data_IF_147212968576
#
_entry.id   IF_147212968576
#
_cell.length_a   1.000
_cell.length_b   1.000
_cell.length_c   1.000
_cell.angle_alpha   90.00
_cell.angle_beta   90.00
_cell.angle_gamma   90.00
#
_symmetry.space_group_name_H-M   'P 1'
#
loop_
_entity.id
_entity.type
_entity.pdbx_description
1 polymer ?
#
# COMPACT_ATOMS: atom_id res chain seq x y z
N UNK A 1 -7.78 -26.46 -22.00
CA UNK A 1 -7.52 -24.78 -21.29
C UNK A 1 -8.36 -24.36 -20.61
N UNK A 2 -8.37 -23.62 -19.56
CA UNK A 2 -8.96 -23.16 -18.51
C UNK A 2 -9.40 -21.53 -18.79
N UNK A 3 -10.54 -20.94 -18.69
CA UNK A 3 -10.37 -19.64 -19.52
C UNK A 3 -9.87 -18.53 -18.22
N UNK A 4 -8.72 -18.32 -18.31
CA UNK A 4 -8.76 -17.29 -16.96
C UNK A 4 -9.56 -16.01 -16.85
N UNK A 5 -10.84 -16.01 -16.29
CA UNK A 5 -11.55 -15.28 -16.39
C UNK A 5 -11.50 -14.46 -15.53
N UNK A 6 -11.05 -13.22 -15.77
CA UNK A 6 -10.81 -11.80 -14.72
C UNK A 6 -12.14 -11.37 -15.01
N UNK A 7 -12.09 -12.00 -13.68
CA UNK A 7 -13.60 -11.10 -12.75
C UNK A 7 -12.97 -9.66 -12.47
N UNK A 8 -13.19 -8.48 -13.78
CA UNK A 8 -12.94 -7.26 -13.73
C UNK A 8 -13.77 -6.80 -12.86
N UNK A 9 -13.41 -6.30 -11.64
CA UNK A 9 -14.01 -5.47 -10.41
C UNK A 9 -13.24 -3.75 -10.84
N UNK A 10 -13.76 -3.14 -11.36
CA UNK A 10 -13.33 -1.99 -11.78
C UNK A 10 -13.73 -0.51 -10.54
N UNK A 11 -12.71 -0.31 -9.51
CA UNK A 11 -12.50 0.28 -8.63
C UNK A 11 -11.65 1.37 -8.99
N UNK A 12 -11.84 2.78 -8.70
CA UNK A 12 -11.45 4.01 -9.17
C UNK A 12 -10.67 4.08 -7.90
N UNK A 13 -9.84 4.42 -7.57
CA UNK A 13 -8.97 4.79 -6.18
C UNK A 13 -8.44 6.05 -6.68
N UNK A 14 -9.12 6.98 -6.23
CA UNK A 14 -8.48 8.80 -6.44
C UNK A 14 -7.62 9.45 -5.45
N UNK A 15 -6.83 9.58 -5.40
CA UNK A 15 -6.39 10.66 -4.64
C UNK A 15 -5.70 12.02 -4.94
N UNK A 16 -5.47 12.77 -4.40
CA UNK A 16 -5.50 14.34 -4.58
C UNK A 16 -4.62 14.78 -3.10
N UNK A 17 -3.83 15.17 -3.34
CA UNK A 17 -2.90 15.90 -1.72
C UNK A 17 -2.91 17.43 -2.03
N UNK A 18 -3.55 17.89 -0.79
CA UNK A 18 -3.00 19.27 -0.74
C UNK A 18 -1.58 20.25 -0.17
N UNK A 19 -1.23 19.42 0.56
CA UNK A 19 0.32 19.95 0.54
C UNK A 19 1.44 18.93 0.39
N UNK A 20 2.37 19.90 0.44
CA UNK A 20 4.01 19.16 -0.01
C UNK A 20 4.40 18.16 0.71
N UNK A 21 4.90 17.22 0.74
CA UNK A 21 5.99 16.06 1.38
C UNK A 21 5.03 15.25 1.77
N UNK A 22 3.49 14.98 1.79
CA UNK A 22 2.78 14.35 1.98
C UNK A 22 2.65 12.82 1.03
N UNK A 23 3.35 11.65 1.30
CA UNK A 23 3.65 10.30 0.38
C UNK A 23 1.56 10.42 0.12
N UNK A 24 2.07 9.93 -1.11
CA UNK A 24 0.59 9.33 -1.55
C UNK A 24 0.56 7.79 -1.10
N UNK A 25 -0.26 7.19 -0.22
CA UNK A 25 -0.37 5.56 -0.03
C UNK A 25 -1.69 5.68 -0.72
N UNK A 26 -1.88 4.27 -1.37
CA UNK A 26 -3.64 3.68 -1.90
C UNK A 26 -3.49 2.38 -1.48
N UNK A 27 -4.01 1.63 -0.95
CA UNK A 27 -4.29 0.26 -0.65
C UNK A 27 -5.80 -0.26 -1.83
N UNK A 28 -5.28 -1.37 -2.07
CA UNK A 28 -5.97 -2.24 -3.01
C UNK A 28 -6.14 -3.03 -2.31
N UNK A 29 -7.21 -3.26 -1.41
CA UNK A 29 -7.58 -4.50 -0.33
C UNK A 29 -7.40 -5.78 -1.16
N UNK A 30 -7.11 -6.78 0.01
CA UNK A 30 -7.24 -8.01 -0.66
C UNK A 30 -8.42 -8.83 -0.79
N UNK A 31 -8.59 -9.67 -1.74
CA UNK A 31 -9.74 -10.63 -2.38
C UNK A 31 -10.02 -11.78 -2.22
N UNK A 32 -10.36 -12.53 -1.37
CA UNK A 32 -10.46 -13.82 -1.09
C UNK A 32 -10.92 -14.75 -2.33
N UNK A 33 -9.89 -15.80 -2.65
CA UNK A 33 -9.44 -15.98 -3.42
C UNK A 33 -9.24 -15.66 -5.00
N UNK A 34 -9.01 -14.67 -4.91
CA UNK A 34 -8.72 -13.55 -6.18
C UNK A 34 -7.46 -12.55 -6.26
N UNK A 35 -6.36 -12.64 -7.72
CA UNK A 35 -5.50 -11.82 -7.60
C UNK A 35 -5.59 -10.67 -7.69
N UNK A 36 -4.63 -9.67 -7.40
CA UNK A 36 -5.13 -7.96 -7.63
C UNK A 36 -3.88 -8.30 -9.15
N UNK A 37 -5.20 -7.83 -10.19
CA UNK A 37 -4.47 -6.79 -11.71
C UNK A 37 -4.68 -5.78 -11.92
N UNK A 38 -3.50 -4.61 -12.03
CA UNK A 38 -4.08 -3.54 -12.73
C UNK A 38 -3.75 -3.52 -14.15
N UNK A 39 -5.20 -3.23 -14.71
CA UNK A 39 -4.69 -3.17 -16.06
C UNK A 39 -4.52 -1.60 -16.34
N UNK A 40 -4.82 -0.85 -15.82
CA UNK A 40 -5.04 1.00 -16.09
C UNK A 40 -4.51 1.67 -15.01
N UNK A 41 -3.79 2.70 -14.81
CA UNK A 41 -3.90 3.49 -14.12
C UNK A 41 -3.45 4.91 -15.12
N UNK A 42 -3.94 6.27 -14.15
CA UNK A 42 -3.61 7.26 -14.40
C UNK A 42 -2.75 7.56 -13.24
N UNK A 43 -1.52 8.76 -13.70
CA UNK A 43 -0.71 9.66 -12.91
C UNK A 43 -1.26 11.04 -13.43
N UNK A 44 -0.65 12.00 -12.33
CA UNK A 44 -0.50 13.62 -13.09
C UNK A 44 0.61 14.06 -11.66
N UNK A 45 1.74 13.77 -12.66
CA UNK A 45 3.01 14.55 -11.88
C UNK A 45 3.11 16.00 -11.85
N UNK A 46 3.55 16.27 -10.81
CA UNK A 46 4.16 17.68 -11.03
C UNK A 46 5.39 18.09 -12.18
N UNK A 47 5.93 19.23 -11.90
CA UNK A 47 7.19 19.04 -12.80
C UNK A 47 8.44 18.03 -12.86
N UNK A 48 8.64 17.84 -11.29
CA UNK A 48 9.76 16.87 -11.09
C UNK A 48 9.50 15.58 -11.58
N UNK A 49 10.57 14.37 -12.22
CA UNK A 49 10.39 13.34 -12.31
C UNK A 49 10.19 12.82 -11.27
N UNK A 50 9.50 12.44 -11.42
CA UNK A 50 9.08 10.99 -9.89
C UNK A 50 9.05 9.57 -10.23
N UNK A 51 8.42 8.97 -9.29
CA UNK A 51 8.29 7.44 -9.72
C UNK A 51 6.99 7.21 -8.46
N UNK A 52 5.97 6.29 -9.03
CA UNK A 52 4.83 5.27 -8.50
C UNK A 52 5.27 3.75 -7.75
N UNK A 53 5.73 3.34 -7.07
CA UNK A 53 5.69 2.11 -6.60
C UNK A 53 4.65 1.08 -6.28
N UNK A 54 4.17 -0.02 -7.22
CA UNK A 54 3.20 -0.88 -6.58
C UNK A 54 3.93 -1.74 -5.59
N UNK A 55 3.73 -1.45 -4.48
CA UNK A 55 4.34 -2.61 -3.59
C UNK A 55 3.75 -3.55 -2.87
N UNK A 56 4.17 -4.64 -3.41
CA UNK A 56 3.86 -6.16 -3.61
C UNK A 56 4.09 -6.28 -1.28
N UNK A 57 2.87 -7.18 -1.48
CA UNK A 57 2.80 -7.75 0.46
C UNK A 57 3.69 -8.66 0.44
N UNK A 58 3.99 -8.59 1.86
CA UNK A 58 5.72 -9.23 1.75
C UNK A 58 5.03 -10.34 2.61
N UNK A 59 3.72 -9.99 3.25
CA UNK A 59 3.60 -10.82 4.32
C UNK A 59 2.05 -10.11 5.51
N UNK A 60 1.51 -11.11 5.91
CA UNK A 60 0.16 -10.97 6.81
C UNK A 60 0.44 -11.82 8.02
N UNK A 61 0.05 -10.93 9.27
CA UNK A 61 -0.41 -11.03 10.44
C UNK A 61 -1.67 -10.78 11.01
N UNK A 62 -2.09 -10.90 12.61
CA UNK A 62 -3.13 -10.36 13.07
C UNK A 62 -2.55 -10.00 14.23
N UNK A 63 -3.39 -8.86 14.89
CA UNK A 63 -3.56 -8.16 15.84
C UNK A 63 -3.76 -9.40 17.52
N UNK A 64 -2.63 -9.56 18.25
CA UNK A 64 -3.72 -9.91 19.78
C UNK A 64 -4.61 -9.93 20.52
N UNK A 65 -4.08 -7.99 20.81
CA UNK A 65 -4.88 -7.66 21.42
C UNK A 65 -5.73 -6.36 21.21
N UNK A 66 -7.11 -6.21 21.50
CA UNK A 66 -7.57 -5.20 20.74
C UNK A 66 -6.60 -4.25 21.11
N UNK A 67 -6.86 -2.61 20.01
CA UNK A 67 -6.18 -1.50 20.22
C UNK A 67 -7.42 -0.42 19.75
N UNK A 68 -7.07 0.67 20.76
CA UNK A 68 -8.27 1.33 20.46
C UNK A 68 -8.01 2.68 19.64
N UNK A 69 -9.03 3.33 19.13
CA UNK A 69 -8.88 4.56 18.13
C UNK A 69 -7.83 5.52 18.66
N UNK A 70 -6.93 6.27 18.03
CA UNK A 70 -6.37 7.68 18.95
C UNK A 70 -4.46 6.85 19.26
N UNK A 71 -5.08 5.12 19.20
CA UNK A 71 -3.46 5.00 19.57
C UNK A 71 -2.47 4.61 18.43
N UNK A 72 -1.10 4.75 18.80
CA UNK A 72 0.10 4.80 18.58
C UNK A 72 0.93 3.72 18.80
N UNK A 73 0.51 3.20 19.62
CA UNK A 73 1.96 2.15 20.53
C UNK A 73 0.57 0.41 20.76
N UNK A 74 1.31 -0.63 20.90
CA UNK A 74 0.68 -1.81 21.68
C UNK A 74 -0.33 -2.40 20.81
N UNK A 75 0.57 -2.55 19.70
CA UNK A 75 0.38 -3.21 18.41
C UNK A 75 1.25 -4.82 18.27
N UNK A 76 0.47 -5.85 19.14
CA UNK A 76 1.07 -7.07 19.33
C UNK A 76 0.74 -8.23 18.37
N UNK A 77 1.20 -8.69 17.46
CA UNK A 77 0.89 -9.94 16.38
C UNK A 77 1.14 -11.24 16.96
N UNK A 78 -0.26 -11.76 16.42
CA UNK A 78 -0.26 -13.16 16.91
C UNK A 78 0.74 -14.25 16.26
N UNK A 79 1.40 -13.84 14.95
CA UNK A 79 2.42 -14.94 14.02
C UNK A 79 3.96 -14.26 13.89
N UNK A 80 4.78 -14.32 14.54
CA UNK A 80 6.27 -13.93 14.67
C UNK A 80 5.97 -13.87 12.56
N UNK A 81 6.81 -12.91 11.81
CA UNK A 81 7.01 -12.76 10.63
C UNK A 81 7.57 -13.69 10.29
N UNK A 82 7.83 -14.37 9.10
CA UNK A 82 8.85 -15.64 8.30
C UNK A 82 9.95 -14.53 8.92
N UNK A 83 11.11 -15.58 9.10
CA UNK A 83 12.78 -15.19 9.14
C UNK A 83 12.57 -14.61 7.69
N UNK A 84 13.17 -13.48 7.65
CA UNK A 84 13.76 -12.59 6.05
C UNK A 84 12.86 -11.21 5.94
N UNK A 85 11.52 -11.17 6.68
CA UNK A 85 10.40 -9.96 6.54
C UNK A 85 9.95 -9.47 7.96
N UNK A 86 11.19 -9.28 8.99
CA UNK A 86 11.40 -8.38 9.78
C UNK A 86 10.74 -7.20 9.58
N UNK A 87 9.39 -6.68 10.66
CA UNK A 87 9.23 -5.22 10.67
C UNK A 87 10.58 -4.22 11.17
N UNK A 88 10.75 -3.61 10.03
CA UNK A 88 11.94 -2.21 10.36
C UNK A 88 11.17 -1.12 10.88
N UNK A 89 11.55 0.03 11.22
CA UNK A 89 11.16 1.21 11.14
C UNK A 89 11.24 2.00 9.54
N UNK A 90 10.28 2.60 9.80
CA UNK A 90 9.65 3.47 8.24
C UNK A 90 8.90 2.49 7.07
N UNK A 91 8.84 1.11 7.76
CA UNK A 91 8.19 0.31 6.89
C UNK A 91 6.22 0.32 6.85
N UNK A 92 5.98 0.40 5.68
CA UNK A 92 4.43 0.63 5.64
C UNK A 92 3.73 -0.80 6.03
N UNK A 93 2.89 -0.53 6.68
CA UNK A 93 1.16 -1.63 7.12
C UNK A 93 0.51 -1.65 6.70
N UNK A 94 -0.77 -2.03 6.43
CA UNK A 94 -2.13 -1.60 6.41
C UNK A 94 -2.63 -2.45 7.54
N UNK A 95 -3.61 -1.94 8.02
CA UNK A 95 -4.20 -1.67 9.55
C UNK A 95 -5.48 -2.40 9.46
N UNK A 96 -5.99 -3.29 9.05
CA UNK A 96 -7.30 -3.47 9.11
C UNK A 96 -8.22 -3.05 10.76
N UNK A 97 -8.96 -1.99 10.49
CA UNK A 97 -9.99 -1.24 11.26
C UNK A 97 -11.12 -2.15 11.66
N UNK A 98 -12.07 -1.80 12.88
CA UNK A 98 -13.14 -2.40 12.88
C UNK A 98 -14.11 -2.25 11.69
N UNK A 99 -14.29 -0.93 11.23
CA UNK A 99 -15.32 -0.34 10.50
C UNK A 99 -14.78 -0.78 9.33
N UNK A 100 -13.97 -2.09 9.39
CA UNK A 100 -14.11 -2.85 7.51
C UNK A 100 -12.73 -2.29 6.64
N UNK A 101 -12.21 -1.20 6.90
CA UNK A 101 -11.24 -0.30 6.25
C UNK A 101 -10.08 -0.84 6.24
N UNK A 102 -8.97 -0.44 5.94
CA UNK A 102 -7.66 -0.44 5.95
C UNK A 102 -6.75 1.00 5.89
N UNK A 103 -6.12 1.01 6.91
CA UNK A 103 -5.81 2.77 7.50
C UNK A 103 -4.27 1.77 7.24
N UNK A 104 -3.15 2.51 6.51
CA UNK A 104 -1.88 2.66 6.10
C UNK A 104 -1.15 3.21 6.80
N UNK A 105 -0.01 2.92 7.41
CA UNK A 105 0.94 3.58 8.26
C UNK A 105 2.38 3.12 8.12
N UNK A 106 2.56 3.72 8.61
CA UNK A 106 4.70 3.61 8.97
C UNK A 106 5.05 3.35 10.04
N UNK A 107 5.54 2.32 10.21
CA UNK A 107 6.53 1.34 12.14
C UNK A 107 6.96 2.67 12.36
N UNK A 108 6.88 3.25 12.99
CA UNK A 108 7.67 4.31 14.25
C UNK A 108 9.02 3.37 14.94
N UNK A 109 8.80 2.33 15.80
CA UNK A 109 9.43 1.46 16.13
C UNK A 109 8.94 -0.08 16.55
N UNK A 110 9.99 -0.93 16.72
CA UNK A 110 9.69 -2.21 16.82
C UNK A 110 10.04 -2.66 16.12
N UNK A 111 9.74 -4.18 16.10
CA UNK A 111 9.95 -5.45 15.51
C UNK A 111 9.33 -6.64 15.26
N UNK A 112 9.42 -7.58 14.12
CA UNK A 112 9.20 -8.90 14.44
C UNK A 112 7.78 -8.78 14.90
N UNK A 113 7.52 -8.85 16.52
CA UNK A 113 5.91 -9.42 16.85
C UNK A 113 5.12 -8.03 17.74
N UNK A 114 5.53 -7.16 17.83
CA UNK A 114 5.48 -5.55 17.94
C UNK A 114 6.13 -4.61 17.52
N UNK A 115 5.19 -3.79 17.43
CA UNK A 115 5.37 -2.30 17.02
C UNK A 115 4.79 -0.89 17.31
N UNK A 116 4.96 -0.07 17.18
CA UNK A 116 4.62 1.51 17.11
C UNK A 116 4.62 2.10 15.64
N UNK A 117 3.27 3.04 15.35
CA UNK A 117 2.80 3.86 13.97
C UNK A 117 3.19 4.67 14.28
N UNK A 118 3.15 5.70 13.15
CA UNK A 118 4.19 6.94 12.72
C UNK A 118 2.47 8.20 13.29
N UNK A 119 1.36 7.30 12.87
CA UNK A 119 0.58 7.81 13.09
C UNK A 119 -1.11 7.31 13.35
N UNK A 120 -2.03 8.22 14.98
CA UNK A 120 -2.70 7.38 15.42
C UNK A 120 -4.04 6.82 15.02
N UNK A 121 -4.07 5.96 14.91
CA UNK A 121 -5.58 4.74 14.70
C UNK A 121 -6.56 6.18 14.07
N UNK A 122 -7.48 5.79 13.26
CA UNK A 122 -8.52 6.30 13.06
C UNK A 122 -10.07 5.83 13.74
N UNK A 123 -9.76 4.72 14.11
CA UNK A 123 -11.10 3.58 14.39
C UNK A 123 -9.63 2.25 15.40
N UNK A 124 -11.22 1.86 15.87
CA UNK A 124 -10.55 0.85 16.89
C UNK A 124 -9.97 -0.61 16.27
N UNK A 125 -9.42 -1.46 16.78
CA UNK A 125 -8.85 -2.76 15.97
C UNK A 125 -9.24 -4.07 16.94
N UNK A 126 -10.09 -4.58 16.75
CA UNK A 126 -10.17 -5.80 17.38
C UNK A 126 -9.19 -6.75 17.48
N UNK A 127 -9.05 -7.86 18.43
CA UNK A 127 -8.00 -8.99 18.25
C UNK A 127 -8.52 -9.61 17.43
N UNK A 128 -7.73 -10.29 16.29
CA UNK A 128 -7.92 -11.10 14.83
C UNK A 128 -7.85 -10.00 13.75
N UNK A 129 -7.63 -8.79 13.97
CA UNK A 129 -7.51 -8.12 12.56
C UNK A 129 -6.86 -8.07 12.17
N UNK A 130 -6.53 -8.06 10.71
CA UNK A 130 -5.31 -8.17 9.70
C UNK A 130 -4.34 -7.13 9.72
N UNK A 131 -3.14 -7.50 10.07
CA UNK A 131 -1.80 -6.59 9.72
C UNK A 131 -1.12 -6.96 8.31
N UNK A 132 -1.04 -6.37 7.35
CA UNK A 132 -0.30 -6.55 5.63
C UNK A 132 0.43 -5.68 5.73
N UNK A 133 2.25 -6.11 5.83
CA UNK A 133 3.50 -5.96 6.02
C UNK A 133 3.78 -5.71 4.43
N UNK A 134 4.51 -4.42 4.02
CA UNK A 134 4.78 -3.94 2.95
C UNK A 134 6.34 -3.83 2.81
N UNK A 135 6.76 -3.82 3.89
CA UNK A 135 8.68 -2.92 3.74
C UNK A 135 8.40 -1.41 3.47
N UNK A 136 9.50 -0.85 2.71
CA UNK A 136 9.61 -0.12 2.09
C UNK A 136 9.69 0.28 0.61
N UNK A 137 9.27 1.42 -0.01
CA UNK A 137 8.98 1.15 -1.15
C UNK A 137 10.26 1.02 -1.99
N UNK A 138 11.15 1.14 -1.70
CA UNK A 138 12.82 0.05 -2.21
C UNK A 138 13.33 -0.81 -2.34
N UNK A 139 12.37 -1.80 -1.41
CA UNK A 139 12.58 -3.12 -1.35
C UNK A 139 12.29 -4.01 -2.92
N UNK A 140 12.88 -5.16 -2.50
CA UNK A 140 12.30 -6.11 -3.49
C UNK A 140 11.40 -7.08 -2.86
N UNK A 141 10.28 -7.38 -3.55
CA UNK A 141 10.15 -7.35 -5.18
C UNK A 141 9.28 -6.24 -5.57
N UNK A 142 8.67 -5.05 -5.11
CA UNK A 142 8.18 -3.80 -5.28
C UNK A 142 8.42 -3.57 -6.78
N UNK A 143 6.95 -2.90 -7.61
CA UNK A 143 7.22 -2.59 -8.93
C UNK A 143 7.48 -1.11 -9.34
N UNK A 144 8.61 -0.33 -9.70
CA UNK A 144 9.11 0.77 -9.86
C UNK A 144 8.03 1.35 -11.26
N UNK A 145 7.24 2.28 -11.38
CA UNK A 145 7.55 3.03 -12.27
C UNK A 145 7.42 4.59 -12.88
N UNK A 146 8.98 4.36 -13.52
CA UNK A 146 8.87 6.49 -13.51
C UNK A 146 7.80 6.88 -14.17
N UNK A 147 8.10 7.61 -13.70
CA UNK A 147 6.91 9.02 -14.29
C UNK A 147 8.17 9.82 -14.79
N UNK A 148 7.96 10.04 -16.12
CA UNK A 148 8.33 11.68 -16.70
C UNK A 148 7.98 12.95 -15.83
N UNK A 149 9.22 13.95 -16.11
CA UNK A 149 8.12 15.22 -15.92
C UNK A 149 7.63 15.50 -16.93
N UNK A 150 6.43 16.13 -16.30
CA UNK A 150 5.49 17.31 -17.50
C UNK A 150 6.87 18.49 -18.28
N UNK A 151 6.72 18.45 -19.55
CA UNK A 151 7.32 19.01 -20.53
C UNK A 151 6.10 20.02 -20.62
N UNK A 152 6.33 20.94 -19.97
CA UNK A 152 5.39 22.32 -20.33
C UNK A 152 4.15 22.35 -19.29
N UNK A 153 3.33 23.25 -20.30
CA UNK A 153 1.91 23.24 -19.37
C UNK A 153 1.07 21.82 -19.21
N UNK A 154 1.60 20.66 -20.01
CA UNK A 154 1.25 19.25 -20.55
C UNK A 154 1.27 18.32 -19.18
N UNK A 155 0.84 17.84 -17.90
CA UNK A 155 0.86 17.77 -16.74
C UNK A 155 0.63 15.98 -17.71
N UNK A 156 1.85 15.39 -17.67
CA UNK A 156 2.01 14.06 -17.98
C UNK A 156 0.59 12.70 -17.35
N UNK A 157 -0.27 12.28 -17.93
CA UNK A 157 -1.33 11.84 -17.60
C UNK A 157 -0.74 10.61 -19.29
N UNK A 158 0.26 9.73 -17.97
CA UNK A 158 0.49 8.47 -18.61
C UNK A 158 -0.80 7.74 -18.32
N UNK A 159 -1.79 7.47 -19.09
CA UNK A 159 -2.85 6.14 -19.46
C UNK A 159 -2.06 5.35 -20.08
N UNK A 160 -1.62 3.90 -19.34
CA UNK A 160 -1.35 2.73 -19.85
C UNK A 160 -2.00 1.78 -19.88
N UNK A 161 -3.00 1.49 -20.97
CA UNK A 161 -3.72 0.08 -21.16
C UNK A 161 -2.56 -0.99 -21.48
N UNK A 162 -2.43 -1.77 -21.26
CA UNK A 162 -2.03 -3.30 -21.41
C UNK A 162 -2.65 -4.42 -21.34
N UNK A 163 -3.08 -5.20 -22.37
CA UNK A 163 -3.77 -6.64 -22.04
C UNK A 163 -2.48 -7.64 -21.08
N UNK A 164 -2.71 -8.00 -19.85
CA UNK A 164 -1.84 -8.67 -19.06
C UNK A 164 -2.01 -8.61 -17.40
N UNK A 165 -2.22 -7.27 -17.53
CA UNK A 165 -1.77 -7.09 -15.73
C UNK A 165 -0.66 -6.67 -15.45
N UNK A 166 0.29 -5.77 -16.01
CA UNK A 166 1.36 -5.18 -15.37
C UNK A 166 1.98 -5.24 -14.35
N UNK A 167 0.80 -4.76 -13.02
CA UNK A 167 1.35 -4.60 -11.93
C UNK A 167 0.44 -5.71 -10.60
N UNK A 168 0.66 -6.37 -10.42
CA UNK A 168 0.10 -7.78 -9.78
C UNK A 168 0.34 -7.91 -8.09
N UNK A 169 -0.37 -8.25 -7.61
CA UNK A 169 -0.50 -8.78 -6.27
C UNK A 169 0.99 -9.90 -6.38
N UNK A 170 1.34 -10.18 -5.14
CA UNK A 170 2.00 -11.46 -5.42
C UNK A 170 1.24 -12.83 -5.32
N UNK A 171 0.03 -12.92 -4.93
CA UNK A 171 -0.27 -14.09 -4.25
C UNK A 171 -1.93 -14.02 -4.84
N UNK A 172 -2.81 -15.08 -4.36
CA UNK A 172 -4.05 -15.11 -4.43
C UNK A 172 -4.61 -14.38 -2.83
N UNK A 173 -5.72 -13.78 -2.69
CA UNK A 173 -6.04 -13.10 -1.48
C UNK A 173 -4.76 -12.11 -0.70
N UNK A 174 -3.88 -11.80 -1.50
CA UNK A 174 -2.68 -10.69 -1.48
C UNK A 174 -3.78 -8.92 -1.67
N UNK A 175 -2.81 -8.28 -1.14
CA UNK A 175 -3.01 -6.55 -1.20
C UNK A 175 -1.98 -6.31 -2.41
N UNK A 176 -2.50 -4.97 -2.51
CA UNK A 176 -0.95 -4.13 -3.09
C UNK A 176 -1.10 -2.66 -2.78
N UNK A 177 -0.20 -2.14 -1.99
CA UNK A 177 0.42 -1.00 -2.01
C UNK A 177 0.70 -0.39 -3.11
N UNK A 178 -0.03 1.09 -3.39
CA UNK A 178 0.19 2.09 -4.50
C UNK A 178 1.26 3.39 -3.46
N UNK A 179 2.31 3.26 -3.44
CA UNK A 179 3.08 4.55 -3.02
C UNK A 179 3.44 5.50 -4.25
N UNK A 180 3.51 6.78 -3.95
CA UNK A 180 3.90 8.10 -4.43
C UNK A 180 4.80 8.90 -3.55
N UNK A 181 5.83 9.21 -3.59
CA UNK A 181 6.37 10.45 -2.96
C UNK A 181 6.25 11.60 -3.48
N UNK A 182 5.30 12.14 -2.57
CA UNK A 182 5.04 13.31 -3.21
C UNK A 182 5.83 14.91 -3.18
N UNK A 183 6.62 14.48 -4.06
CA UNK A 183 7.63 15.50 -4.49
C UNK A 183 7.55 16.87 -4.57
N UNK A 184 7.98 17.77 -3.54
CA UNK A 184 7.79 19.16 -3.91
C UNK A 184 7.53 19.54 -5.24
N UNK A 185 6.54 20.80 -5.57
CA UNK A 185 6.58 21.65 -6.82
C UNK A 185 5.78 20.84 -7.77
N UNK A 186 5.18 20.84 -7.83
CA UNK A 186 3.94 21.97 -9.05
C UNK A 186 4.43 23.17 -9.07
N UNK A 187 5.22 24.05 -8.94
CA UNK A 187 5.50 25.20 -9.56
C UNK A 187 4.87 25.49 -11.13
#
# INVERSE_FOLDING_TARGET
MGSNTYLAHPASKGHTTGSTATAITQIIEPRAGERIAIRAFGFTAGTSISSVYFMQELGQSTITTAVASNATTGFVLNDTLVTGNLLGTSDYVALELDNGTYQVVTIATGASSNFSVGTALTDDMAAGKSVRYFGIFSDTPHIKFNLDAAVGTLKAQTTKELDGGIFYSDGIGKSLLIYHANDTAAS
#
